data_IF_899372021625
#
_entry.id   IF_899372021625
#
_cell.length_a   1.000
_cell.length_b   1.000
_cell.length_c   1.000
_cell.angle_alpha   90.00
_cell.angle_beta   90.00
_cell.angle_gamma   90.00
#
_symmetry.space_group_name_H-M   'P 1'
#
loop_
_entity.id
_entity.type
_entity.pdbx_description
1 polymer ?
#
# COMPACT_ATOMS: atom_id res chain seq x y z
N UNK A 1 4.86 37.49 17.66
CA UNK A 1 5.79 36.61 17.12
C UNK A 1 6.68 37.02 17.24
N UNK A 2 7.56 36.54 17.88
CA UNK A 2 8.96 36.85 17.72
C UNK A 2 9.94 36.85 16.60
N UNK A 3 10.34 37.66 16.49
CA UNK A 3 11.22 37.70 14.88
C UNK A 3 12.56 37.01 15.38
N UNK A 4 13.28 35.77 14.74
CA UNK A 4 14.50 35.71 15.23
C UNK A 4 14.94 36.23 14.28
N UNK A 5 15.86 36.59 15.10
CA UNK A 5 17.41 37.04 14.33
C UNK A 5 18.33 36.46 13.44
N UNK A 6 18.60 37.01 12.41
CA UNK A 6 19.67 35.86 11.01
C UNK A 6 20.01 35.30 11.71
N UNK A 7 21.16 35.90 12.59
CA UNK A 7 22.11 35.10 13.37
C UNK A 7 21.83 34.03 13.91
N UNK A 8 20.92 34.50 14.97
CA UNK A 8 20.00 33.08 15.59
C UNK A 8 19.66 31.88 14.94
N UNK A 9 19.12 31.95 13.67
CA UNK A 9 18.66 31.25 12.65
C UNK A 9 20.10 30.61 12.12
N UNK A 10 21.04 30.70 11.50
CA UNK A 10 21.85 30.56 11.15
C UNK A 10 22.88 29.62 12.08
N UNK A 11 22.88 29.87 13.83
CA UNK A 11 23.16 29.09 14.89
C UNK A 11 22.46 28.06 14.85
N UNK A 12 21.09 27.79 14.55
CA UNK A 12 20.45 26.70 15.24
C UNK A 12 20.42 25.92 13.66
N UNK A 13 20.67 26.37 12.57
CA UNK A 13 20.83 25.51 11.30
C UNK A 13 22.47 24.64 11.71
N UNK A 14 22.94 25.66 12.02
CA UNK A 14 24.86 25.08 12.60
C UNK A 14 24.43 24.01 13.24
N UNK A 15 23.97 24.07 14.35
CA UNK A 15 24.08 23.44 15.41
C UNK A 15 22.92 21.68 15.37
N UNK A 16 21.91 22.16 14.30
CA UNK A 16 21.25 20.74 13.90
C UNK A 16 22.08 20.08 12.71
N UNK A 17 22.84 20.46 11.73
CA UNK A 17 24.15 19.80 10.79
C UNK A 17 24.82 19.24 11.67
N UNK A 18 25.83 19.94 12.79
CA UNK A 18 26.68 19.02 13.69
C UNK A 18 26.03 18.01 14.28
N UNK A 19 24.88 18.24 14.88
CA UNK A 19 24.01 17.12 15.47
C UNK A 19 23.99 15.82 14.45
N UNK A 20 23.87 15.96 13.28
CA UNK A 20 23.38 14.70 12.26
C UNK A 20 24.45 13.87 12.32
N UNK A 21 23.55 12.50 11.85
CA UNK A 21 25.27 11.40 11.45
C UNK A 21 25.86 11.70 10.54
N UNK A 22 26.72 11.58 10.04
CA UNK A 22 27.77 11.51 8.60
C UNK A 22 27.33 11.16 7.21
N UNK A 23 26.32 10.31 7.26
CA UNK A 23 25.57 10.28 6.30
C UNK A 23 25.03 11.30 5.70
N UNK A 24 24.25 11.79 6.64
CA UNK A 24 22.92 12.84 6.45
C UNK A 24 23.78 14.27 6.08
N UNK A 25 24.63 14.51 6.54
CA UNK A 25 25.46 15.82 6.87
C UNK A 25 26.32 15.81 4.91
N UNK A 26 27.07 14.31 4.70
CA UNK A 26 27.10 14.05 3.21
C UNK A 26 26.18 14.42 1.65
N UNK A 27 24.72 14.10 2.39
CA UNK A 27 23.71 14.26 1.73
C UNK A 27 23.13 16.22 1.41
N UNK A 28 23.06 16.34 2.69
CA UNK A 28 23.02 18.34 2.79
C UNK A 28 24.11 18.72 1.69
N UNK A 29 25.59 18.58 2.34
CA UNK A 29 26.69 18.98 1.74
C UNK A 29 26.57 18.95 0.08
N UNK A 30 26.09 17.67 -0.27
CA UNK A 30 25.79 17.33 -2.07
C UNK A 30 25.02 18.20 -2.62
N UNK A 31 23.94 18.83 -1.45
CA UNK A 31 22.56 19.40 -1.95
C UNK A 31 22.74 21.07 -1.82
N UNK A 32 23.85 21.14 -0.97
CA UNK A 32 24.56 22.80 -0.85
C UNK A 32 23.94 22.97 0.61
N UNK A 33 24.84 23.07 1.59
CA UNK A 33 24.38 23.77 3.10
C UNK A 33 23.76 24.96 2.57
N UNK A 34 24.07 26.68 2.33
CA UNK A 34 23.35 27.41 1.85
C UNK A 34 21.87 27.30 1.29
N UNK A 35 21.49 26.51 0.44
CA UNK A 35 20.51 25.89 0.12
C UNK A 35 19.33 24.88 0.59
N UNK A 36 20.19 24.84 1.79
CA UNK A 36 19.38 23.79 2.68
C UNK A 36 18.58 24.15 3.90
N UNK A 37 17.38 24.37 4.23
CA UNK A 37 16.76 24.54 4.89
C UNK A 37 15.96 23.80 5.87
N UNK A 38 16.77 23.54 6.85
CA UNK A 38 15.94 22.63 8.21
C UNK A 38 14.92 22.78 8.77
N UNK A 39 14.17 24.38 8.98
CA UNK A 39 12.94 24.46 9.45
C UNK A 39 12.02 24.51 8.46
N UNK A 40 11.51 23.52 7.15
CA UNK A 40 10.43 23.55 6.53
C UNK A 40 9.71 23.04 7.69
N UNK A 41 8.36 23.27 7.20
CA UNK A 41 7.21 22.92 7.93
C UNK A 41 6.47 21.70 7.39
N UNK A 42 6.17 21.09 8.76
CA UNK A 42 5.65 19.60 8.31
C UNK A 42 4.83 20.28 6.70
N UNK A 43 4.71 19.02 6.04
CA UNK A 43 3.66 18.72 4.89
C UNK A 43 2.06 18.95 5.53
N UNK A 44 1.71 19.50 4.74
CA UNK A 44 0.07 19.76 5.26
C UNK A 44 -0.15 18.10 5.07
N UNK A 45 -1.11 17.53 5.90
CA UNK A 45 -1.82 15.79 6.15
C UNK A 45 -1.98 15.34 5.23
N UNK A 46 -1.67 14.37 4.43
CA UNK A 46 -2.12 13.87 3.30
C UNK A 46 -3.48 13.53 3.38
N UNK A 47 -3.93 13.89 2.95
CA UNK A 47 -6.02 13.81 2.21
C UNK A 47 -5.79 12.47 2.03
N UNK A 48 -6.14 11.07 3.26
CA UNK A 48 -6.12 9.89 2.99
C UNK A 48 -7.19 9.28 2.11
N UNK A 49 -7.64 9.07 0.98
CA UNK A 49 -8.33 8.38 0.12
C UNK A 49 -8.89 6.92 1.17
N UNK A 50 -10.22 6.78 1.42
CA UNK A 50 -10.85 6.25 2.57
C UNK A 50 -11.76 5.89 1.21
N UNK A 51 -12.29 4.12 1.75
CA UNK A 51 -13.31 3.35 1.13
C UNK A 51 -14.94 4.12 2.27
N UNK A 52 -15.82 3.44 2.00
CA UNK A 52 -17.05 3.55 2.51
C UNK A 52 -17.11 3.20 3.83
N UNK A 53 -16.26 2.15 4.42
CA UNK A 53 -15.96 1.74 5.76
C UNK A 53 -14.67 2.41 6.33
N UNK A 54 -14.05 3.65 5.89
CA UNK A 54 -13.09 4.61 6.50
C UNK A 54 -11.65 3.77 6.78
N UNK A 55 -11.65 3.16 6.02
CA UNK A 55 -10.35 2.27 5.86
C UNK A 55 -9.46 2.71 4.36
N UNK A 56 -8.19 2.62 4.82
CA UNK A 56 -7.38 2.93 3.67
C UNK A 56 -7.44 1.72 2.70
N UNK A 57 -6.94 1.77 1.35
CA UNK A 57 -6.67 0.63 0.55
C UNK A 57 -5.44 -0.55 1.16
N UNK A 58 -4.44 0.40 1.78
CA UNK A 58 -3.73 -0.97 2.36
C UNK A 58 -4.10 -1.49 3.48
N UNK A 59 -4.93 -0.10 4.59
CA UNK A 59 -5.93 -1.35 5.72
C UNK A 59 -6.76 -2.56 5.51
N UNK A 60 -7.39 -2.25 4.43
CA UNK A 60 -8.60 -3.59 3.84
C UNK A 60 -8.41 -4.33 2.83
N UNK A 61 -6.86 -4.08 2.28
CA UNK A 61 -6.39 -5.22 1.52
C UNK A 61 -6.02 -5.92 2.59
N UNK A 62 -4.67 -5.41 3.38
CA UNK A 62 -4.30 -6.39 4.82
C UNK A 62 -5.23 -7.18 5.63
N UNK A 63 -6.70 -6.51 5.89
CA UNK A 63 -7.51 -7.13 6.59
C UNK A 63 -7.90 -8.57 5.58
N UNK A 64 -8.17 -8.19 4.41
CA UNK A 64 -8.61 -9.21 3.62
C UNK A 64 -7.58 -10.43 3.30
N UNK A 65 -6.17 -10.23 2.95
CA UNK A 65 -5.01 -10.81 3.01
C UNK A 65 -5.07 -11.40 4.53
N UNK A 66 -5.39 -11.14 5.57
CA UNK A 66 -5.35 -11.89 6.91
C UNK A 66 -6.18 -13.06 6.65
N UNK A 67 -7.31 -13.51 6.41
CA UNK A 67 -8.65 -13.77 5.77
C UNK A 67 -8.48 -15.20 4.95
N UNK A 68 -7.01 -14.78 3.85
CA UNK A 68 -6.56 -16.06 3.19
C UNK A 68 -5.31 -17.05 3.84
N UNK A 69 -5.16 -17.73 3.30
CA UNK A 69 -4.33 -18.83 3.19
C UNK A 69 -3.21 -18.28 2.97
N UNK A 70 -1.86 -17.88 3.89
CA UNK A 70 -0.58 -17.36 3.21
C UNK A 70 -0.16 -18.25 2.19
N UNK A 71 -0.48 -19.94 2.46
CA UNK A 71 0.08 -20.73 1.70
C UNK A 71 -0.29 -21.02 -0.09
N UNK A 72 -1.63 -20.27 -0.14
CA UNK A 72 -2.72 -20.10 -1.31
C UNK A 72 -2.56 -19.16 -2.51
N UNK A 73 -1.96 -18.15 -2.22
CA UNK A 73 -1.91 -17.13 -2.53
C UNK A 73 -0.45 -16.18 -2.84
N UNK A 74 0.03 -16.40 -4.43
CA UNK A 74 0.87 -15.58 -5.40
C UNK A 74 1.27 -14.12 -4.53
N UNK A 75 2.13 -13.58 -4.96
CA UNK A 75 2.48 -12.00 -5.21
C UNK A 75 1.23 -11.36 -5.93
N UNK A 76 0.98 -11.92 -7.29
CA UNK A 76 -0.16 -11.79 -8.12
C UNK A 76 -1.22 -11.45 -7.87
N UNK A 77 -1.68 -12.60 -6.53
CA UNK A 77 -2.95 -12.13 -6.27
C UNK A 77 -2.83 -11.24 -5.32
N UNK A 78 -1.98 -11.03 -4.21
CA UNK A 78 -2.01 -9.64 -3.42
C UNK A 78 -1.92 -8.79 -4.49
N UNK A 79 -1.15 -8.23 -5.36
CA UNK A 79 -1.16 -7.25 -6.37
C UNK A 79 -2.76 -6.97 -7.09
N UNK A 80 -3.42 -7.89 -7.43
CA UNK A 80 -4.56 -7.74 -8.25
C UNK A 80 -5.32 -7.41 -6.93
N UNK A 81 -5.59 -8.24 -5.37
CA UNK A 81 -6.51 -7.66 -5.07
C UNK A 81 -6.45 -5.97 -4.03
N UNK A 82 -4.94 -5.71 -4.19
CA UNK A 82 -4.65 -4.00 -4.65
C UNK A 82 -5.02 -3.32 -5.48
N UNK A 83 -4.99 -3.31 -6.32
CA UNK A 83 -5.43 -2.93 -7.60
C UNK A 83 -6.93 -3.01 -7.24
N UNK A 84 -7.75 -4.18 -7.56
CA UNK A 84 -9.23 -3.95 -7.22
C UNK A 84 -9.90 -3.25 -6.35
N UNK A 85 -9.15 -3.29 -5.05
CA UNK A 85 -9.53 -2.38 -3.71
C UNK A 85 -9.23 -1.14 -4.64
N UNK A 86 -8.20 -0.33 -4.58
CA UNK A 86 -8.20 1.02 -5.45
C UNK A 86 -9.13 1.31 -6.59
N UNK A 87 -9.31 0.41 -7.79
CA UNK A 87 -10.35 0.98 -8.67
C UNK A 87 -11.55 1.19 -7.93
N UNK A 88 -11.83 0.28 -6.78
CA UNK A 88 -13.43 0.50 -6.17
C UNK A 88 -13.42 1.86 -5.26
N UNK A 89 -12.59 2.32 -4.34
CA UNK A 89 -11.87 3.63 -3.75
C UNK A 89 -12.30 4.81 -4.64
N UNK A 90 -12.04 4.71 -6.07
CA UNK A 90 -12.17 5.41 -6.73
C UNK A 90 -12.79 5.47 -8.03
N UNK A 91 -13.60 4.61 -7.67
CA UNK A 91 -15.21 4.59 -8.36
C UNK A 91 -15.19 4.59 -9.46
N UNK A 92 -14.07 3.51 -9.92
CA UNK A 92 -13.86 3.33 -11.58
C UNK A 92 -14.58 1.79 -12.35
N UNK A 93 -15.73 2.66 -13.30
CA UNK A 93 -16.48 1.72 -13.84
C UNK A 93 -15.96 0.46 -14.24
N UNK A 94 -14.84 0.21 -14.69
CA UNK A 94 -14.13 -1.17 -15.04
C UNK A 94 -14.34 -1.95 -13.58
N UNK A 95 -13.58 -1.89 -12.62
CA UNK A 95 -13.65 -2.11 -11.57
C UNK A 95 -15.09 -2.75 -10.70
N UNK A 96 -16.14 -1.77 -10.96
CA UNK A 96 -17.49 -2.05 -10.57
C UNK A 96 -17.72 -3.13 -11.77
N UNK A 97 -17.94 -3.01 -12.81
CA UNK A 97 -18.16 -4.03 -13.37
C UNK A 97 -17.60 -5.54 -13.02
N UNK A 98 -16.37 -5.93 -13.06
CA UNK A 98 -15.65 -6.70 -12.66
C UNK A 98 -16.38 -7.52 -11.13
N UNK A 99 -16.61 -6.36 -10.39
CA UNK A 99 -17.57 -6.66 -8.77
C UNK A 99 -18.85 -7.04 -9.41
N UNK A 100 -19.47 -6.58 -9.96
CA UNK A 100 -20.97 -6.38 -10.23
C UNK A 100 -21.02 -8.63 -10.48
N UNK A 101 -19.94 -8.92 -12.29
CA UNK A 101 -19.71 -9.95 -12.22
C UNK A 101 -19.63 -11.17 -11.49
N UNK A 102 -18.64 -10.59 -10.47
CA UNK A 102 -18.02 -11.81 -10.15
C UNK A 102 -19.28 -12.08 -8.92
N UNK A 103 -19.72 -10.91 -8.34
CA UNK A 103 -21.17 -11.38 -7.30
C UNK A 103 -22.15 -12.47 -8.11
N UNK A 104 -22.69 -12.13 -9.42
CA UNK A 104 -23.31 -12.76 -10.35
C UNK A 104 -22.94 -14.15 -10.58
N UNK A 105 -21.68 -14.29 -10.74
CA UNK A 105 -21.17 -15.98 -11.29
C UNK A 105 -21.10 -16.41 -9.46
N UNK A 106 -21.13 -16.24 -8.50
CA UNK A 106 -21.16 -16.60 -7.32
C UNK A 106 -22.51 -17.21 -7.24
N UNK A 107 -23.56 -16.58 -7.67
CA UNK A 107 -24.98 -16.93 -7.25
C UNK A 107 -25.25 -17.17 -8.06
N UNK A 108 -24.95 -17.94 -9.50
CA UNK A 108 -24.92 -19.14 -10.52
C UNK A 108 -24.65 -20.29 -10.42
N UNK A 109 -23.18 -20.06 -9.62
CA UNK A 109 -22.71 -21.21 -9.34
C UNK A 109 -23.10 -21.82 -7.75
N UNK A 110 -23.88 -21.37 -7.02
CA UNK A 110 -25.03 -21.64 -5.64
C UNK A 110 -26.30 -22.40 -6.73
N UNK A 111 -26.80 -21.70 -7.48
CA UNK A 111 -27.92 -22.13 -8.12
C UNK A 111 -27.66 -23.52 -9.02
N UNK A 112 -26.54 -23.62 -9.50
CA UNK A 112 -26.22 -24.68 -9.90
C UNK A 112 -25.96 -25.74 -9.35
N UNK A 113 -25.49 -25.54 -8.29
CA UNK A 113 -24.81 -26.64 -7.00
C UNK A 113 -23.03 -26.80 -7.55
N UNK A 114 -22.62 -25.84 -8.17
CA UNK A 114 -21.24 -25.81 -8.82
C UNK A 114 -20.34 -25.56 -7.87
N UNK A 115 -20.37 -24.81 -6.43
CA UNK A 115 -19.18 -23.89 -5.95
C UNK A 115 -18.69 -24.36 -5.09
N UNK A 116 -18.89 -25.73 -4.23
CA UNK A 116 -17.92 -26.45 -3.97
C UNK A 116 -17.08 -27.26 -4.57
N UNK A 117 -17.51 -27.50 -5.85
CA UNK A 117 -16.86 -28.36 -6.71
C UNK A 117 -15.20 -27.33 -7.07
N UNK A 118 -15.77 -25.94 -7.75
CA UNK A 118 -14.69 -24.96 -8.01
C UNK A 118 -13.60 -24.39 -6.85
N UNK A 119 -14.38 -24.60 -5.69
CA UNK A 119 -13.23 -24.33 -4.21
C UNK A 119 -12.36 -25.31 -3.73
N UNK A 120 -13.00 -27.04 -4.45
CA UNK A 120 -11.96 -28.14 -3.96
C UNK A 120 -11.13 -28.07 -5.27
N UNK A 121 -11.13 -27.85 -6.43
CA UNK A 121 -10.35 -27.64 -7.45
C UNK A 121 -9.25 -26.29 -7.14
N UNK A 122 -9.72 -25.43 -7.26
CA UNK A 122 -8.58 -24.70 -6.74
C UNK A 122 -7.69 -24.72 -5.57
N UNK A 123 -7.93 -25.09 -4.89
CA UNK A 123 -7.14 -25.57 -3.34
C UNK A 123 -6.47 -27.14 -4.52
N UNK A 124 -6.87 -27.67 -5.31
CA UNK A 124 -5.64 -29.00 -5.83
C UNK A 124 -4.96 -28.70 -7.00
N UNK A 125 -5.40 -27.42 -7.48
CA UNK A 125 -4.68 -26.49 -8.42
C UNK A 125 -3.17 -26.04 -7.25
N UNK A 126 -3.38 -25.32 -7.09
CA UNK A 126 -2.88 -24.41 -5.81
C UNK A 126 -1.62 -25.10 -5.09
N UNK A 127 -2.78 -26.29 -4.61
CA UNK A 127 -1.01 -27.32 -4.26
C UNK A 127 -0.65 -28.03 -5.30
N UNK A 128 -0.86 -28.00 -6.14
CA UNK A 128 0.17 -28.92 -7.31
C UNK A 128 1.20 -27.67 -7.72
N UNK A 129 0.85 -26.45 -8.14
CA UNK A 129 1.71 -25.46 -8.51
C UNK A 129 2.97 -25.50 -7.58
N UNK A 130 2.91 -25.22 -5.72
CA UNK A 130 3.50 -24.95 -4.58
C UNK A 130 4.85 -26.05 -4.73
N UNK A 131 4.24 -27.11 -5.21
CA UNK A 131 5.05 -28.70 -4.86
C UNK A 131 6.10 -28.81 -6.60
N UNK A 132 6.12 -27.79 -7.27
CA UNK A 132 6.79 -27.43 -8.79
C UNK A 132 7.74 -26.42 -8.80
N UNK A 133 7.33 -25.78 -7.77
CA UNK A 133 8.69 -24.42 -7.36
C UNK A 133 9.32 -24.65 -6.81
N UNK A 134 9.17 -25.88 -5.82
CA UNK A 134 10.16 -26.33 -4.73
C UNK A 134 11.36 -26.98 -5.14
N UNK A 135 11.64 -27.20 -6.53
CA UNK A 135 12.66 -28.60 -7.84
C UNK A 135 13.58 -27.32 -7.99
N UNK A 136 13.85 -26.31 -8.07
CA UNK A 136 14.54 -25.15 -8.94
C UNK A 136 15.49 -24.44 -7.72
#
# INVERSE_FOLDING_TARGET
MTKISPEEEEKRKKYIFDSMAPRRQKHILKKGYEAWDPFIKPKDPIDIRKDVSKRTTQTLVSEFMQTCDPETYTNEYGRGAFEFCLGIIDNDEKYRGMFDFARWYVELLKKEGKLELQQRTNSSQLAAGLASESKN
#
